data_IF_485922766407
#
_entry.id   IF_485922766407
#
_cell.length_a   1.000
_cell.length_b   1.000
_cell.length_c   1.000
_cell.angle_alpha   90.00
_cell.angle_beta   90.00
_cell.angle_gamma   90.00
#
_symmetry.space_group_name_H-M   'P 1'
#
loop_
_entity.id
_entity.type
_entity.pdbx_description
1 polymer ?
#
# COMPACT_ATOMS: atom_id res chain seq x y z
N UNK A 1 3.53 -23.66 -19.70
CA UNK A 1 2.96 -24.45 -18.77
C UNK A 1 3.30 -22.94 -17.30
N UNK A 2 2.68 -22.50 -16.98
CA UNK A 2 2.71 -21.41 -15.91
C UNK A 2 3.26 -21.94 -14.58
N UNK A 3 4.69 -21.54 -13.77
CA UNK A 3 5.20 -21.97 -13.03
C UNK A 3 5.25 -21.14 -11.71
N UNK A 4 4.74 -19.88 -11.89
CA UNK A 4 4.67 -18.53 -10.87
C UNK A 4 3.85 -17.90 -11.37
N UNK A 5 3.40 -17.12 -10.35
CA UNK A 5 2.07 -16.15 -10.37
C UNK A 5 2.60 -14.67 -9.15
N UNK A 6 2.92 -13.92 -9.74
CA UNK A 6 2.81 -12.30 -9.17
C UNK A 6 1.68 -11.51 -8.93
N UNK A 7 1.85 -10.97 -7.52
CA UNK A 7 -0.10 -10.54 -7.35
C UNK A 7 0.47 -9.64 -6.07
N UNK A 8 -0.49 -8.41 -6.59
CA UNK A 8 -0.21 -6.78 -6.18
C UNK A 8 -0.86 -7.27 -4.72
N UNK A 9 -1.24 -6.09 -3.97
CA UNK A 9 -1.87 -6.32 -2.63
C UNK A 9 -3.05 -5.67 -2.90
N UNK A 10 -2.75 -4.47 -2.85
CA UNK A 10 -3.85 -2.47 -2.75
C UNK A 10 -4.39 -2.80 -3.95
N UNK A 11 -5.63 -2.49 -4.21
CA UNK A 11 -6.22 -2.75 -5.47
C UNK A 11 -6.28 -4.10 -6.02
N UNK A 12 -5.77 -4.86 -5.67
CA UNK A 12 -5.53 -6.62 -6.58
C UNK A 12 -6.32 -7.32 -5.73
N UNK A 13 -5.66 -7.85 -4.42
CA UNK A 13 -6.23 -8.63 -3.50
C UNK A 13 -6.91 -8.00 -2.39
N UNK A 14 -6.73 -6.73 -1.88
CA UNK A 14 -7.89 -6.21 -0.79
C UNK A 14 -7.95 -4.83 -1.95
N UNK A 15 -9.31 -4.42 -1.30
CA UNK A 15 -9.37 -2.73 -1.03
C UNK A 15 -9.11 -2.09 -0.04
N UNK A 16 -7.95 -1.12 -0.13
CA UNK A 16 -7.35 -0.54 1.45
C UNK A 16 -7.46 0.80 1.34
N UNK A 17 -8.41 1.44 0.09
CA UNK A 17 -8.50 2.88 -0.24
C UNK A 17 -9.37 3.48 1.35
N UNK A 18 -10.29 2.71 1.79
CA UNK A 18 -10.45 3.63 2.99
C UNK A 18 -9.93 3.98 4.21
N UNK A 19 -8.72 2.46 4.64
CA UNK A 19 -7.49 2.71 5.59
C UNK A 19 -6.64 3.99 4.97
N UNK A 20 -6.65 3.94 3.87
CA UNK A 20 -5.21 4.46 2.97
C UNK A 20 -5.39 5.94 3.32
N UNK A 21 -6.92 6.21 2.91
CA UNK A 21 -7.86 7.70 2.98
C UNK A 21 -8.35 8.09 4.42
N UNK A 22 -8.40 7.54 5.52
CA UNK A 22 -8.26 7.82 6.84
C UNK A 22 -7.13 7.72 7.19
N UNK A 23 -5.98 7.44 6.98
CA UNK A 23 -4.24 8.02 7.89
C UNK A 23 -4.45 9.51 7.24
N UNK A 24 -4.55 9.30 5.46
CA UNK A 24 -4.56 10.93 4.93
C UNK A 24 -5.04 12.13 5.82
N UNK A 25 -6.30 11.28 5.93
CA UNK A 25 -7.06 12.73 6.97
C UNK A 25 -6.49 12.99 7.96
N UNK A 26 -6.02 11.65 8.67
CA UNK A 26 -5.85 12.12 10.32
C UNK A 26 -4.43 12.82 10.44
N UNK A 27 -3.53 12.32 8.99
CA UNK A 27 -2.37 13.70 8.89
C UNK A 27 -3.20 14.74 8.79
N UNK A 28 -3.54 15.18 7.97
CA UNK A 28 -3.63 16.47 7.03
C UNK A 28 -4.77 17.21 8.17
N UNK A 29 -5.22 16.50 9.44
CA UNK A 29 -5.84 17.26 10.44
C UNK A 29 -4.34 17.41 11.48
N UNK A 30 -3.68 16.47 11.49
CA UNK A 30 -2.56 16.71 12.61
C UNK A 30 -1.64 18.25 12.28
N UNK A 31 -1.54 18.00 11.15
CA UNK A 31 -0.79 19.16 10.36
C UNK A 31 -1.54 20.42 10.18
N UNK A 32 -2.68 20.69 10.18
CA UNK A 32 -3.70 21.65 9.64
C UNK A 32 -3.47 21.97 8.68
N UNK A 33 -3.19 20.64 7.79
CA UNK A 33 -3.43 21.01 6.60
C UNK A 33 -4.83 20.30 5.70
N UNK A 34 -5.24 21.17 4.73
CA UNK A 34 -6.69 20.41 3.59
C UNK A 34 -6.94 19.20 3.72
N UNK A 35 -7.94 18.54 4.20
CA UNK A 35 -8.34 17.28 3.94
C UNK A 35 -8.73 16.96 2.46
N UNK A 36 -7.80 15.74 1.88
CA UNK A 36 -8.45 15.53 0.53
C UNK A 36 -9.85 14.19 0.40
N UNK A 37 -10.60 14.70 -0.47
CA UNK A 37 -11.56 13.58 -0.61
C UNK A 37 -10.82 12.64 -0.92
N UNK A 38 -12.02 11.68 -0.62
CA UNK A 38 -10.98 10.01 -0.41
C UNK A 38 -10.49 9.51 -1.90
N UNK A 39 -11.41 10.04 -2.70
CA UNK A 39 -11.40 9.52 -4.25
C UNK A 39 -10.07 10.54 -4.62
N UNK A 40 -10.18 11.52 -4.28
CA UNK A 40 -8.97 12.37 -4.85
C UNK A 40 -7.19 11.21 -4.05
N UNK A 41 -7.42 10.84 -3.00
CA UNK A 41 -6.34 10.05 -2.48
C UNK A 41 -6.38 8.77 -2.93
N UNK A 42 -7.43 8.26 -3.88
CA UNK A 42 -7.36 6.98 -4.58
C UNK A 42 -6.12 7.20 -5.92
N UNK A 43 -6.34 8.06 -6.39
CA UNK A 43 -5.56 8.19 -7.45
C UNK A 43 -4.09 8.90 -6.67
N UNK A 44 -3.95 9.11 -5.91
CA UNK A 44 -2.44 8.82 -5.45
C UNK A 44 -2.01 7.58 -5.16
N UNK A 45 -2.31 6.53 -5.09
CA UNK A 45 -2.35 4.81 -4.82
C UNK A 45 -1.19 4.89 -5.63
N UNK A 46 -0.64 3.42 -5.38
CA UNK A 46 -0.27 2.61 -6.82
C UNK A 46 1.49 3.01 -6.66
N UNK A 47 2.05 4.13 -6.15
CA UNK A 47 2.98 4.09 -6.30
C UNK A 47 4.31 4.19 -4.95
N UNK A 48 3.50 3.58 -4.40
CA UNK A 48 4.10 4.16 -2.31
C UNK A 48 4.30 5.14 -2.05
N UNK A 49 4.34 5.30 -0.81
CA UNK A 49 4.31 6.29 0.11
C UNK A 49 4.80 7.60 -0.39
N UNK A 50 5.86 7.24 -0.74
CA UNK A 50 6.90 8.23 -0.86
C UNK A 50 6.14 9.34 -2.36
N UNK A 51 5.19 8.49 -3.51
CA UNK A 51 4.94 8.77 -4.27
C UNK A 51 3.50 9.48 -3.77
N UNK A 52 2.92 8.80 -3.27
CA UNK A 52 2.13 9.71 -2.38
C UNK A 52 2.09 10.62 -1.67
N UNK A 53 2.76 11.04 -0.94
CA UNK A 53 3.24 12.35 -0.28
C UNK A 53 3.35 13.35 -1.23
N UNK A 54 4.44 12.99 -2.30
CA UNK A 54 4.26 14.08 -3.38
C UNK A 54 3.61 14.53 -3.89
N UNK A 55 2.04 13.52 -4.25
CA UNK A 55 0.88 13.85 -4.91
C UNK A 55 0.15 14.60 -3.94
N UNK A 56 0.28 14.59 -2.53
CA UNK A 56 -0.42 15.25 -1.37
C UNK A 56 0.07 16.50 -1.03
N UNK A 57 1.28 16.51 -0.98
CA UNK A 57 1.80 18.36 -1.02
C UNK A 57 1.45 19.09 -2.81
N UNK A 58 1.72 18.50 -4.06
CA UNK A 58 1.22 19.12 -4.56
C UNK A 58 -0.46 19.47 -4.55
N UNK A 59 -1.68 18.46 -3.93
CA UNK A 59 -2.96 18.76 -3.70
C UNK A 59 -2.84 19.53 -2.56
N UNK A 60 -2.09 19.94 -1.66
CA UNK A 60 -2.38 20.61 -0.54
C UNK A 60 -2.20 22.46 -1.02
N UNK A 61 -0.95 22.28 -1.87
CA UNK A 61 -0.48 23.72 -2.53
C UNK A 61 -1.87 24.06 -3.62
N UNK A 62 -2.32 23.19 -4.37
CA UNK A 62 -3.51 23.38 -5.01
C UNK A 62 -4.54 24.07 -3.77
N UNK A 63 -5.22 23.18 -2.94
CA UNK A 63 -6.08 23.32 -2.07
C UNK A 63 -5.87 24.75 -0.97
N UNK A 64 -4.42 25.58 -1.39
CA UNK A 64 -4.00 26.62 -0.88
C UNK A 64 -3.04 26.60 0.36
N UNK A 65 -2.58 25.42 0.66
CA UNK A 65 -1.82 25.53 1.77
C UNK A 65 -0.26 26.18 1.25
N UNK A 66 0.24 27.00 2.50
CA UNK A 66 1.25 28.47 1.76
C UNK A 66 2.22 27.80 2.03
N UNK A 67 2.55 26.89 3.28
CA UNK A 67 3.93 25.94 3.43
C UNK A 67 3.48 24.47 3.56
N UNK A 68 4.65 23.98 3.22
CA UNK A 68 4.60 22.39 3.50
C UNK A 68 5.55 21.74 4.49
N UNK A 69 5.59 20.81 5.26
CA UNK A 69 5.86 20.32 6.27
C UNK A 69 7.35 19.43 5.55
N UNK A 70 8.24 19.16 6.52
CA UNK A 70 9.31 18.31 5.60
C UNK A 70 8.84 16.64 5.67
N UNK A 71 9.24 16.84 4.21
CA UNK A 71 8.77 15.58 3.58
C UNK A 71 9.08 14.08 4.57
N UNK A 72 10.37 13.97 4.79
CA UNK A 72 10.72 12.31 5.58
C UNK A 72 9.90 12.38 7.01
N UNK A 73 9.85 13.40 7.57
CA UNK A 73 9.02 13.60 8.51
C UNK A 73 7.67 13.20 8.50
N UNK A 74 7.16 13.73 7.48
CA UNK A 74 5.73 13.77 7.28
C UNK A 74 5.40 12.11 6.69
N UNK A 75 6.28 11.61 5.66
CA UNK A 75 6.31 9.91 5.33
C UNK A 75 6.46 9.41 6.59
N UNK A 76 7.65 9.49 7.41
CA UNK A 76 7.18 8.98 8.59
C UNK A 76 6.38 8.81 9.28
N UNK A 77 5.72 10.28 9.66
CA UNK A 77 4.36 10.06 10.86
C UNK A 77 3.52 9.52 10.10
N UNK A 78 3.14 9.68 8.71
CA UNK A 78 1.99 8.57 7.83
C UNK A 78 1.92 7.41 8.11
N UNK A 79 3.35 7.22 7.75
CA UNK A 79 3.34 5.26 8.08
C UNK A 79 3.62 5.33 9.76
N UNK A 80 3.46 5.48 10.53
CA UNK A 80 3.16 5.97 11.97
C UNK A 80 2.40 5.42 12.11
N UNK A 81 1.13 6.43 11.53
CA UNK A 81 -0.32 6.38 11.57
C UNK A 81 -0.89 5.17 11.07
N UNK A 82 -0.60 4.92 10.14
CA UNK A 82 -1.14 3.31 9.24
C UNK A 82 -0.46 2.25 10.26
N UNK A 83 0.96 1.77 10.69
CA UNK A 83 1.02 0.92 11.74
C UNK A 83 0.46 1.14 13.15
N UNK A 84 -0.41 2.24 13.36
CA UNK A 84 -1.31 2.38 14.92
C UNK A 84 -2.95 1.98 14.43
N UNK A 85 -3.31 2.11 12.80
CA UNK A 85 -4.40 1.61 12.54
C UNK A 85 -4.65 -0.09 12.70
N UNK A 86 -6.22 -0.30 13.03
CA UNK A 86 -6.32 -1.53 13.46
C UNK A 86 -6.67 -2.00 12.05
N UNK A 87 -6.50 -2.19 10.54
CA UNK A 87 -6.34 -2.41 9.74
C UNK A 87 -8.02 -2.82 9.44
N UNK A 88 -8.90 -2.58 10.06
CA UNK A 88 -10.67 -2.70 9.80
C UNK A 88 -10.92 -2.76 8.85
N UNK A 89 -10.36 -1.42 8.06
CA UNK A 89 -11.28 -0.87 6.95
C UNK A 89 -11.13 -1.26 5.74
N UNK A 90 -9.90 -2.11 5.57
CA UNK A 90 -9.09 -3.05 4.67
C UNK A 90 -9.98 -4.22 4.64
N UNK A 91 -10.90 -4.56 3.36
CA UNK A 91 -11.35 -5.65 2.72
C UNK A 91 -10.96 -6.55 1.73
N UNK A 92 -10.70 -7.89 1.60
CA UNK A 92 -10.78 -8.54 0.55
C UNK A 92 -11.63 -8.23 -0.56
N UNK A 93 -10.88 -8.51 -1.48
CA UNK A 93 -11.70 -8.31 -3.21
C UNK A 93 -12.32 -9.50 -3.41
N UNK A 94 -13.78 -9.53 -3.35
CA UNK A 94 -14.17 -11.20 -3.38
C UNK A 94 -13.75 -11.52 -4.08
N UNK A 95 -13.03 -12.83 -3.69
CA UNK A 95 -12.47 -14.26 -4.24
C UNK A 95 -10.95 -14.10 -4.59
N UNK A 96 -10.44 -13.13 -4.50
CA UNK A 96 -9.05 -12.90 -4.49
C UNK A 96 -8.56 -14.21 -3.91
N UNK A 97 -8.71 -13.95 -2.58
CA UNK A 97 -7.03 -15.22 -1.75
C UNK A 97 -7.40 -16.64 -2.21
N UNK A 98 -8.83 -16.77 -1.95
CA UNK A 98 -9.38 -17.91 -3.15
C UNK A 98 -8.80 -18.35 -4.10
N UNK A 99 -8.77 -17.71 -5.08
CA UNK A 99 -7.70 -17.87 -6.33
C UNK A 99 -6.64 -18.03 -5.89
N UNK A 100 -5.72 -17.28 -5.05
CA UNK A 100 -4.36 -17.64 -5.04
C UNK A 100 -4.26 -19.07 -3.93
N UNK A 101 -5.19 -19.37 -2.99
CA UNK A 101 -5.20 -20.53 -2.79
C UNK A 101 -5.08 -21.87 -3.86
N UNK A 102 -5.96 -21.33 -4.83
CA UNK A 102 -6.37 -22.84 -5.74
C UNK A 102 -5.00 -22.51 -6.81
N UNK A 103 -4.67 -21.26 -7.03
CA UNK A 103 -2.86 -21.45 -7.86
C UNK A 103 -2.15 -22.13 -7.25
N UNK A 104 -1.69 -22.15 -5.70
CA UNK A 104 -0.63 -22.55 -4.83
C UNK A 104 -1.46 -24.32 -4.99
N UNK A 105 -2.24 -24.49 -4.59
CA UNK A 105 -2.75 -26.05 -4.55
C UNK A 105 -2.80 -26.74 -6.09
N UNK A 106 -2.75 -25.92 -6.99
CA UNK A 106 -1.89 -26.65 -8.42
C UNK A 106 -0.51 -26.25 -8.77
N UNK A 107 0.00 -26.53 -7.36
CA UNK A 107 1.63 -26.06 -7.52
C UNK A 107 2.33 -24.98 -8.04
N UNK A 108 1.07 -23.96 -8.21
CA UNK A 108 2.08 -23.00 -8.82
C UNK A 108 2.63 -22.31 -7.92
N UNK A 109 3.91 -21.46 -7.91
CA UNK A 109 4.44 -20.38 -6.93
C UNK A 109 4.10 -18.65 -7.27
N UNK A 110 3.67 -18.64 -5.71
CA UNK A 110 2.68 -17.54 -5.57
C UNK A 110 3.50 -16.68 -4.83
N UNK A 111 3.76 -15.58 -4.92
CA UNK A 111 4.38 -14.42 -4.99
C UNK A 111 3.52 -13.01 -4.18
N UNK A 112 3.37 -12.08 -3.54
CA UNK A 112 3.42 -10.86 -3.28
C UNK A 112 4.18 -9.78 -3.58
N UNK A 113 4.37 -8.97 -4.91
CA UNK A 113 5.15 -7.96 -5.10
C UNK A 113 4.40 -6.39 -4.71
N UNK A 114 4.54 -5.88 -4.00
CA UNK A 114 3.78 -4.24 -3.81
C UNK A 114 4.63 -3.23 -3.55
N UNK A 115 4.63 -2.20 -3.48
CA UNK A 115 5.19 -0.98 -3.41
C UNK A 115 4.85 -0.47 -1.98
N UNK A 116 3.63 -1.29 -1.54
CA UNK A 116 3.19 -0.91 0.53
C UNK A 116 4.24 -1.15 0.69
N UNK A 117 4.85 -0.31 1.85
CA UNK A 117 6.10 -0.49 2.79
C UNK A 117 6.13 -2.19 3.39
N UNK A 118 6.70 -2.65 3.73
CA UNK A 118 7.46 -3.74 3.72
C UNK A 118 6.60 -4.26 5.48
N UNK A 119 7.22 -3.48 6.72
CA UNK A 119 6.42 -3.48 7.91
C UNK A 119 4.95 -3.68 7.78
N UNK A 120 4.09 -2.97 6.81
CA UNK A 120 2.85 -2.94 7.03
C UNK A 120 1.94 -4.01 6.18
N UNK A 121 2.85 -4.42 5.46
CA UNK A 121 2.73 -6.27 4.67
C UNK A 121 3.03 -6.82 5.55
N UNK A 122 3.88 -7.16 5.99
CA UNK A 122 3.89 -7.74 6.83
C UNK A 122 2.75 -8.42 8.22
N UNK A 123 2.23 -6.93 8.54
CA UNK A 123 1.73 -7.22 9.73
C UNK A 123 0.32 -7.04 9.34
N UNK A 124 -0.43 -6.68 8.03
CA UNK A 124 -1.51 -6.76 7.57
C UNK A 124 -1.04 -9.01 7.37
N UNK A 125 -0.67 -9.29 6.62
CA UNK A 125 -0.54 -10.67 6.02
C UNK A 125 -0.66 -11.54 7.57
N UNK A 126 -0.02 -11.11 8.24
CA UNK A 126 0.20 -12.24 9.72
C UNK A 126 -1.07 -11.91 10.57
N UNK A 127 -1.28 -10.94 11.17
CA UNK A 127 -2.64 -10.25 11.27
C UNK A 127 -4.02 -11.11 10.66
N UNK A 128 -4.03 -11.46 9.67
CA UNK A 128 -4.98 -12.03 8.88
C UNK A 128 -4.80 -13.62 8.67
N UNK A 129 -3.79 -14.27 9.00
CA UNK A 129 -2.81 -15.36 9.19
C UNK A 129 -2.97 -15.72 7.68
N UNK A 130 -2.94 -15.15 6.84
CA UNK A 130 -2.73 -15.17 5.07
C UNK A 130 -1.28 -15.32 4.40
N UNK A 131 -0.15 -15.24 5.24
CA UNK A 131 1.22 -15.24 4.88
C UNK A 131 1.90 -16.38 4.49
N UNK A 132 1.11 -17.48 4.90
CA UNK A 132 1.43 -18.94 4.47
C UNK A 132 0.89 -19.09 3.25
N UNK A 133 0.06 -17.96 2.46
CA UNK A 133 -0.45 -18.40 1.48
C UNK A 133 0.66 -17.90 0.15
N UNK A 134 1.86 -17.62 0.37
CA UNK A 134 2.70 -16.81 -0.82
C UNK A 134 3.83 -17.33 -0.21
N UNK A 135 4.68 -18.03 -0.93
CA UNK A 135 5.99 -18.81 -0.95
C UNK A 135 6.63 -17.36 -1.12
N UNK A 136 6.95 -16.03 -1.29
CA UNK A 136 7.42 -15.09 -1.05
C UNK A 136 7.08 -13.94 -1.23
N UNK A 137 7.53 -12.55 -0.12
CA UNK A 137 7.35 -10.94 -0.71
C UNK A 137 8.13 -10.20 -1.19
N UNK A 138 7.75 -9.77 -2.51
CA UNK A 138 8.87 -8.26 -2.40
C UNK A 138 7.67 -7.15 -2.16
N UNK A 139 8.40 -6.15 -1.15
CA UNK A 139 7.64 -5.38 -1.15
C UNK A 139 8.69 -3.91 -1.39
N UNK A 140 7.81 -2.57 -0.58
CA UNK A 140 9.02 -1.14 -0.92
C UNK A 140 10.18 -1.55 0.04
N UNK A 141 11.42 -0.53 -0.76
CA UNK A 141 12.57 -0.91 -0.11
C UNK A 141 13.33 -2.29 -0.58
N UNK A 142 13.11 -3.55 -0.83
CA UNK A 142 13.82 -4.66 -1.50
C UNK A 142 14.52 -4.56 -2.40
N UNK A 143 14.32 -3.05 -3.69
CA UNK A 143 15.05 -3.34 -4.88
C UNK A 143 14.88 -1.58 -5.09
N UNK A 144 16.19 -1.32 -5.70
CA UNK A 144 16.58 0.06 -5.79
C UNK A 144 14.83 0.91 -6.53
N UNK A 145 14.38 0.76 -7.36
CA UNK A 145 13.42 1.23 -8.11
C UNK A 145 11.81 0.31 -7.63
N UNK A 146 10.88 0.31 -6.96
CA UNK A 146 9.80 0.07 -6.94
C UNK A 146 9.03 0.30 -8.56
N UNK A 147 7.89 -0.36 -8.35
CA UNK A 147 6.85 -0.28 -9.69
C UNK A 147 6.72 0.35 -10.07
N UNK A 148 6.52 1.53 -11.70
CA UNK A 148 6.68 -0.02 -12.54
C UNK A 148 8.22 -0.04 -12.57
N UNK A 149 8.88 0.14 -12.04
CA UNK A 149 10.13 -0.68 -12.87
C UNK A 149 10.18 -2.13 -12.54
N UNK A 150 11.13 -2.89 -13.22
CA UNK A 150 11.14 -4.37 -13.36
C UNK A 150 11.74 -5.11 -12.26
N UNK A 151 12.34 -4.57 -11.72
CA UNK A 151 13.35 -4.60 -10.19
C UNK A 151 13.08 -5.90 -9.84
N UNK A 152 11.49 -5.60 -8.94
CA UNK A 152 10.96 -5.80 -8.02
C UNK A 152 10.22 -7.47 -8.71
N UNK A 153 10.13 -7.66 -10.29
CA UNK A 153 9.77 -8.49 -10.44
C UNK A 153 10.72 -9.52 -11.52
N UNK A 154 11.96 -9.47 -10.87
CA UNK A 154 13.14 -10.14 -11.57
C UNK A 154 14.55 -10.26 -10.50
N UNK A 155 14.07 -9.88 -8.99
CA UNK A 155 14.30 -10.11 -7.90
C UNK A 155 14.26 -11.64 -7.81
#
# INVERSE_FOLDING_TARGET
MIRAALFDLDGTLVSSLPELAKGVEMLSRELGAPVPPEAVVGDMIGGGVRVLIDRLFLWWQGAGAKELPDFESTLQRLVAIWSGMSGDLIREIPGAFAGVQSLKEAGISVWLVTNKERGLTEAFLRERGIDALFNGLVAAGDCAHPKPAPDMLIK
#
